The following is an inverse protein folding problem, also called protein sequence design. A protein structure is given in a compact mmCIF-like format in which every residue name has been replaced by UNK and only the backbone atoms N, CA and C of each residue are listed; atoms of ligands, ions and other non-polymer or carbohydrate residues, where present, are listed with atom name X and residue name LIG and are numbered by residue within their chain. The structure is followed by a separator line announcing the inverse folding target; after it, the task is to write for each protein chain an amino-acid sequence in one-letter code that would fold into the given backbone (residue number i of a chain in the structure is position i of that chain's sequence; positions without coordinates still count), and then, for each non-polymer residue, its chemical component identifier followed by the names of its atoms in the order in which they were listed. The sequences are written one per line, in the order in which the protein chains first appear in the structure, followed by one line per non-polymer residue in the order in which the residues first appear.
data_IF_303600304660
#
_entry.id   IF_303600304660
#
_cell.length_a   1.000
_cell.length_b   1.000
_cell.length_c   1.000
_cell.angle_alpha   90.00
_cell.angle_beta   90.00
_cell.angle_gamma   90.00
#
_symmetry.space_group_name_H-M   'P 1'
#
loop_
_entity.id
_entity.type
_entity.pdbx_description
1 polymer ?
#
# COMPACT_ATOMS: atom_id res chain seq x y z
N UNK A 1 -33.84 3.40 -10.91
CA UNK A 1 -32.95 3.27 -10.03
C UNK A 1 -32.73 2.71 -8.72
N UNK A 2 -31.40 2.28 -9.22
CA UNK A 2 -31.21 0.67 -7.68
C UNK A 2 -31.46 1.65 -7.08
N UNK A 3 -32.07 1.42 -5.23
CA UNK A 3 -31.79 2.68 -3.98
C UNK A 3 -30.50 2.20 -3.52
N UNK A 4 -29.67 2.95 -3.45
CA UNK A 4 -28.18 2.61 -2.79
C UNK A 4 -28.64 2.40 -1.67
N UNK A 5 -28.01 1.48 -1.33
CA UNK A 5 -27.69 0.88 0.15
C UNK A 5 -26.41 1.30 0.92
N UNK A 6 -27.04 1.39 1.71
CA UNK A 6 -25.96 1.55 3.09
C UNK A 6 -25.12 0.28 3.32
N UNK A 7 -23.93 0.37 2.95
CA UNK A 7 -22.76 -0.32 3.19
C UNK A 7 -21.36 -0.20 4.03
N UNK A 8 -22.02 -0.52 5.18
CA UNK A 8 -21.55 -1.16 6.22
C UNK A 8 -19.53 -0.98 6.34
N UNK A 9 -19.55 -1.98 5.51
CA UNK A 9 -18.26 -2.53 5.15
C UNK A 9 -17.24 -0.91 4.66
N UNK A 10 -17.76 -0.59 4.00
CA UNK A 10 -17.71 0.76 3.34
C UNK A 10 -16.93 1.95 4.42
N UNK A 11 -18.16 2.05 5.11
CA UNK A 11 -18.22 3.10 6.54
C UNK A 11 -16.64 2.16 7.33
N UNK A 12 -16.58 0.97 7.58
CA UNK A 12 -15.14 0.06 8.20
C UNK A 12 -14.07 0.86 7.82
N UNK A 13 -14.13 0.55 6.44
CA UNK A 13 -13.04 1.21 5.20
C UNK A 13 -12.67 2.02 5.24
N UNK A 14 -13.44 3.44 5.51
CA UNK A 14 -13.17 4.86 5.51
C UNK A 14 -12.99 5.11 6.90
N UNK A 15 -13.28 4.45 7.77
CA UNK A 15 -12.80 4.51 9.64
C UNK A 15 -11.21 3.97 9.77
N UNK A 16 -10.94 3.41 8.89
CA UNK A 16 -10.20 2.34 9.37
C UNK A 16 -8.54 3.18 8.19
N UNK A 17 -9.14 3.89 7.63
CA UNK A 17 -8.07 4.04 6.17
C UNK A 17 -7.65 5.68 6.84
N UNK A 18 -8.60 6.64 7.79
CA UNK A 18 -7.97 7.64 9.08
C UNK A 18 -7.46 7.16 10.01
N UNK A 19 -7.34 5.74 10.35
CA UNK A 19 -6.92 5.98 11.52
C UNK A 19 -7.37 5.88 12.66
N UNK A 20 -8.40 5.43 12.74
CA UNK A 20 -9.78 5.40 14.07
C UNK A 20 -10.14 5.04 14.24
N UNK A 21 -9.59 4.34 15.51
CA UNK A 21 -10.56 2.97 16.45
C UNK A 21 -11.85 3.56 16.31
N UNK A 22 -12.80 2.92 16.89
CA UNK A 22 -14.41 2.83 17.25
C UNK A 22 -14.62 3.68 17.95
N UNK A 23 -14.07 4.25 19.24
CA UNK A 23 -14.25 4.50 20.33
C UNK A 23 -13.39 6.04 20.10
N UNK A 24 -12.78 6.17 18.99
CA UNK A 24 -11.79 7.77 18.82
C UNK A 24 -13.46 7.97 17.70
N UNK A 25 -14.12 7.68 17.06
CA UNK A 25 -15.01 8.03 16.22
C UNK A 25 -16.62 8.54 16.25
N UNK A 26 -16.54 7.28 17.56
CA UNK A 26 -17.89 7.41 18.41
C UNK A 26 -17.83 8.55 19.16
N UNK A 27 -16.57 9.37 19.87
CA UNK A 27 -16.22 10.30 20.61
C UNK A 27 -16.53 11.83 19.93
N UNK A 28 -15.94 11.65 18.19
CA UNK A 28 -15.89 12.49 17.45
C UNK A 28 -17.37 13.29 17.06
N UNK A 29 -18.04 11.60 16.54
CA UNK A 29 -19.56 11.91 16.02
C UNK A 29 -20.51 12.31 17.21
N UNK A 30 -20.16 12.12 17.83
CA UNK A 30 -20.93 11.77 19.40
C UNK A 30 -22.60 10.73 18.95
N UNK A 31 -21.98 9.94 18.20
CA UNK A 31 -22.62 8.44 18.09
C UNK A 31 -22.24 7.11 19.26
N UNK A 32 -23.32 6.86 19.34
CA UNK A 32 -22.71 5.48 20.28
C UNK A 32 -22.54 4.88 19.68
N UNK A 33 -21.08 4.02 20.15
CA UNK A 33 -20.26 3.17 19.69
C UNK A 33 -20.62 1.48 19.56
N UNK A 34 -21.87 1.31 20.14
CA UNK A 34 -22.67 0.25 19.76
C UNK A 34 -23.22 0.25 18.25
N UNK A 35 -23.96 1.77 18.17
CA UNK A 35 -24.77 1.86 16.88
C UNK A 35 -23.42 1.88 15.64
N UNK A 36 -22.62 3.09 15.70
CA UNK A 36 -21.38 2.31 14.92
C UNK A 36 -21.11 1.26 14.49
N UNK A 37 -20.67 0.06 15.45
CA UNK A 37 -20.57 -1.32 14.68
C UNK A 37 -21.54 -1.89 14.70
N UNK A 38 -23.20 -1.44 15.26
CA UNK A 38 -24.21 -2.10 14.24
C UNK A 38 -24.30 -1.52 12.67
N UNK A 39 -23.61 -0.25 12.61
CA UNK A 39 -23.62 0.37 11.39
C UNK A 39 -22.29 -0.47 10.07
N UNK A 40 -21.42 -0.69 10.90
CA UNK A 40 -20.59 -1.11 9.85
C UNK A 40 -20.53 -2.78 9.76
N UNK A 41 -21.57 -3.41 10.66
CA UNK A 41 -21.80 -4.91 10.16
C UNK A 41 -23.29 -5.15 9.75
N UNK A 42 -23.44 -4.10 9.16
CA UNK A 42 -25.10 -3.51 8.48
C UNK A 42 -26.05 -4.52 8.68
N UNK A 43 -26.34 -4.53 10.55
CA UNK A 43 -27.16 -4.49 11.31
C UNK A 43 -28.39 -3.96 10.92
N UNK A 44 -27.95 -2.57 11.20
CA UNK A 44 -28.93 -0.79 10.32
C UNK A 44 -28.42 -0.21 10.27
N UNK A 45 -29.16 0.36 9.11
CA UNK A 45 -28.40 1.72 8.26
C UNK A 45 -28.71 3.55 9.23
N UNK A 46 -27.84 4.03 9.22
CA UNK A 46 -27.55 5.21 9.95
C UNK A 46 -28.89 6.53 9.43
N UNK A 47 -29.11 6.99 10.49
CA UNK A 47 -30.13 7.95 10.01
C UNK A 47 -29.15 9.23 9.02
N UNK A 48 -29.77 9.77 8.44
CA UNK A 48 -29.03 11.14 7.44
C UNK A 48 -28.57 11.53 8.14
N UNK A 49 -28.63 12.31 9.68
CA UNK A 49 -27.76 13.28 10.19
C UNK A 49 -26.38 12.31 10.51
N UNK A 50 -26.85 11.35 11.64
CA UNK A 50 -25.63 10.39 11.50
C UNK A 50 -24.35 9.84 10.54
N UNK A 51 -25.33 9.77 9.60
CA UNK A 51 -24.40 9.59 8.15
C UNK A 51 -23.80 11.20 7.81
N UNK A 52 -24.24 11.73 7.50
CA UNK A 52 -23.35 13.57 7.62
C UNK A 52 -22.23 13.58 8.20
N UNK A 53 -22.43 13.23 10.12
CA UNK A 53 -21.48 13.33 11.15
C UNK A 53 -20.54 12.37 10.47
N UNK A 54 -20.47 11.17 10.18
CA UNK A 54 -19.45 9.79 10.06
C UNK A 54 -19.12 10.88 8.52
N UNK A 55 -19.50 11.34 7.87
CA UNK A 55 -18.84 12.24 6.17
C UNK A 55 -17.84 13.26 6.45
N UNK A 56 -18.09 14.47 7.49
CA UNK A 56 -17.42 14.92 7.70
C UNK A 56 -16.66 14.63 8.91
N UNK A 57 -16.37 13.83 10.07
CA UNK A 57 -15.56 13.25 10.28
C UNK A 57 -14.49 12.49 9.54
N UNK A 58 -15.00 11.60 8.93
CA UNK A 58 -14.00 11.21 7.74
C UNK A 58 -13.84 11.26 6.41
N UNK A 59 -14.09 12.49 6.14
CA UNK A 59 -13.68 13.14 5.08
C UNK A 59 -14.37 12.07 3.81
N UNK A 60 -15.03 11.82 4.03
CA UNK A 60 -15.49 10.53 3.04
C UNK A 60 -17.04 11.15 2.14
N UNK A 61 -17.13 11.29 1.06
CA UNK A 61 -18.77 12.21 0.68
C UNK A 61 -19.74 10.78 0.86
N UNK A 62 -20.52 11.62 1.38
CA UNK A 62 -22.12 10.74 1.74
C UNK A 62 -21.99 9.60 1.03
N UNK A 63 -22.36 9.35 -0.55
CA UNK A 63 -22.34 9.28 -1.27
C UNK A 63 -21.46 7.60 -1.45
N UNK A 64 -20.24 7.56 -0.82
CA UNK A 64 -19.39 6.49 -0.30
C UNK A 64 -19.69 5.58 0.29
N UNK A 65 -20.85 5.58 1.07
CA UNK A 65 -20.88 4.74 1.85
C UNK A 65 -22.26 4.01 1.41
N UNK A 66 -23.01 4.60 0.50
CA UNK A 66 -24.03 3.95 -0.16
C UNK A 66 -23.76 2.90 -1.50
N UNK A 67 -22.44 2.99 -2.18
CA UNK A 67 -21.43 1.90 -2.87
C UNK A 67 -21.50 0.40 -2.67
N UNK A 68 -21.34 -0.02 -3.85
CA UNK A 68 -21.13 -1.61 -3.92
C UNK A 68 -19.49 -1.71 -3.97
N UNK A 69 -18.74 -3.01 -3.51
CA UNK A 69 -18.07 -3.23 -3.56
C UNK A 69 -17.85 -3.89 -5.17
N UNK A 70 -17.15 -3.21 -5.85
CA UNK A 70 -17.26 -4.50 -7.30
C UNK A 70 -16.22 -5.00 -7.44
N UNK A 71 -14.45 -4.86 -6.97
CA UNK A 71 -13.33 -5.27 -7.00
C UNK A 71 -12.80 -5.44 -5.58
N UNK A 72 -12.34 -7.22 -5.30
CA UNK A 72 -11.78 -7.99 -4.60
C UNK A 72 -10.68 -7.63 -4.73
N UNK A 73 -9.36 -6.75 -4.32
CA UNK A 73 -8.08 -6.96 -4.06
C UNK A 73 -7.89 -8.27 -3.05
N UNK A 74 -7.23 -8.95 -2.87
CA UNK A 74 -6.47 -9.77 -2.06
C UNK A 74 -5.14 -9.10 -1.88
N UNK A 75 -4.63 -8.88 -0.60
CA UNK A 75 -3.32 -8.94 -0.04
C UNK A 75 -2.77 -10.08 0.11
N UNK A 76 -1.90 -10.52 -0.58
CA UNK A 76 -1.09 -11.95 -0.21
C UNK A 76 -0.22 -11.76 1.11
N UNK A 77 0.07 -10.97 0.51
CA UNK A 77 1.54 -10.68 1.56
C UNK A 77 1.67 -8.93 2.06
N UNK A 78 2.11 -8.46 3.40
CA UNK A 78 2.60 -7.15 3.96
C UNK A 78 3.82 -6.99 4.61
N UNK A 79 4.90 -6.39 3.79
CA UNK A 79 6.22 -6.58 4.23
C UNK A 79 6.00 -5.09 5.09
N UNK A 80 6.62 -5.33 6.33
CA UNK A 80 7.08 -4.00 7.45
C UNK A 80 8.39 -4.07 7.39
N UNK A 81 9.22 -3.76 7.19
CA UNK A 81 10.67 -3.58 8.24
C UNK A 81 10.50 -3.93 9.48
N UNK A 82 11.19 -4.77 10.14
CA UNK A 82 11.36 -5.25 11.30
C UNK A 82 11.17 -4.36 12.67
N UNK A 83 12.09 -3.37 12.24
CA UNK A 83 12.78 -2.01 12.58
C UNK A 83 11.73 -1.26 12.88
N UNK A 84 10.43 -1.37 12.32
CA UNK A 84 9.37 -0.09 12.01
C UNK A 84 8.84 -0.31 13.31
N UNK A 85 8.51 1.05 14.34
CA UNK A 85 7.87 0.23 15.71
C UNK A 85 6.06 1.64 15.40
N UNK A 86 5.42 1.27 13.98
CA UNK A 86 4.04 1.66 14.16
C UNK A 86 3.25 1.38 14.96
N UNK A 87 2.32 2.07 15.21
CA UNK A 87 1.43 1.18 16.57
C UNK A 87 0.45 0.89 15.69
N UNK A 88 -0.20 -0.45 15.97
CA UNK A 88 -0.89 -1.62 15.11
C UNK A 88 -1.95 -0.93 14.14
N UNK A 89 -3.07 -0.03 14.81
CA UNK A 89 -3.70 1.16 14.42
C UNK A 89 -3.45 1.70 12.99
N UNK A 90 -1.88 2.27 13.06
CA UNK A 90 -1.67 3.12 11.68
C UNK A 90 -1.46 1.73 11.23
N UNK A 91 -0.64 0.93 11.25
CA UNK A 91 0.00 0.16 10.56
C UNK A 91 -1.59 -0.53 10.00
N UNK A 92 -2.14 -0.90 10.14
CA UNK A 92 -3.75 -1.08 9.87
C UNK A 92 -4.11 -0.31 8.53
N UNK A 93 -4.32 1.22 9.11
CA UNK A 93 -4.47 2.37 8.26
C UNK A 93 -3.74 2.53 7.29
N UNK A 94 -2.35 2.41 7.49
CA UNK A 94 -1.46 2.35 6.27
C UNK A 94 -1.46 0.71 5.03
N UNK A 95 -2.03 -0.25 5.44
CA UNK A 95 -2.64 -1.34 5.00
C UNK A 95 -3.92 -0.60 4.24
N UNK A 96 -4.72 -0.35 4.31
CA UNK A 96 -6.28 -0.20 3.92
C UNK A 96 -5.76 1.29 2.69
N UNK A 97 -5.06 2.19 2.86
CA UNK A 97 -4.18 3.10 2.18
C UNK A 97 -3.60 2.24 0.98
N UNK A 98 -2.85 1.47 1.06
CA UNK A 98 -2.56 0.87 -0.44
C UNK A 98 -3.82 0.14 -0.83
N UNK A 99 -4.97 -0.55 -0.52
CA UNK A 99 -6.13 -1.16 -0.92
C UNK A 99 -6.23 -0.03 -1.56
N UNK A 100 -7.11 1.27 -1.08
CA UNK A 100 -7.39 1.94 -1.81
C UNK A 100 -6.91 2.80 -3.00
N UNK A 101 -5.61 2.56 -2.86
CA UNK A 101 -4.42 3.11 -3.97
C UNK A 101 -4.58 2.33 -5.37
N UNK A 102 -4.41 0.67 -5.06
CA UNK A 102 -4.68 0.07 -5.96
C UNK A 102 -6.50 -0.09 -6.49
N UNK A 103 -7.05 0.50 -5.52
CA UNK A 103 -8.32 0.65 -6.70
C UNK A 103 -8.30 1.75 -7.51
N UNK A 104 -7.54 2.73 -7.39
CA UNK A 104 -7.40 3.66 -8.41
C UNK A 104 -6.77 3.40 -9.32
N UNK A 105 -5.82 2.61 -9.20
CA UNK A 105 -4.76 2.04 -10.52
C UNK A 105 -5.96 1.06 -10.98
N UNK A 106 -6.97 0.32 -10.90
CA UNK A 106 -7.47 -0.79 -11.64
C UNK A 106 -8.73 0.45 -12.08
N UNK A 107 -8.91 0.98 -11.68
CA UNK A 107 -9.82 2.20 -12.73
C UNK A 107 -9.14 2.70 -13.35
N UNK A 108 -7.98 3.08 -13.18
CA UNK A 108 -7.73 4.01 -14.54
C UNK A 108 -6.81 2.62 -15.77
N UNK A 109 -6.55 1.16 -15.39
CA UNK A 109 -5.96 0.59 -16.24
C UNK A 109 -7.22 0.33 -17.23
N UNK A 110 -8.34 0.81 -16.94
CA UNK A 110 -9.07 -0.02 -18.08
C UNK A 110 -9.10 1.22 -19.23
N UNK A 111 -8.15 2.45 -19.10
CA UNK A 111 -7.80 3.14 -19.93
C UNK A 111 -6.43 3.59 -19.99
N UNK A 112 -5.42 3.01 -19.46
CA UNK A 112 -4.42 3.46 -19.73
C UNK A 112 -3.06 2.17 -19.23
N UNK A 113 -2.46 1.99 -20.41
CA UNK A 113 -1.66 0.24 -19.64
C UNK A 113 -0.70 0.92 -18.69
N UNK A 114 -0.52 0.25 -17.54
CA UNK A 114 0.60 0.41 -16.81
C UNK A 114 1.81 -0.80 -17.22
N UNK A 115 3.01 -0.60 -16.94
CA UNK A 115 4.19 -1.80 -17.01
C UNK A 115 3.71 -2.88 -16.14
N UNK A 116 3.84 -4.07 -16.66
CA UNK A 116 3.99 -5.48 -15.57
C UNK A 116 5.36 -5.34 -14.65
N UNK A 117 5.27 -5.63 -13.24
CA UNK A 117 6.69 -6.11 -12.91
C UNK A 117 7.72 -6.55 -14.10
N UNK A 118 8.89 -5.78 -14.26
CA UNK A 118 9.70 -6.61 -14.88
C UNK A 118 10.98 -6.59 -14.91
N UNK A 119 11.43 -7.98 -14.29
CA UNK A 119 12.22 -8.79 -13.73
C UNK A 119 13.15 -9.47 -14.71
N UNK A 120 14.60 -9.61 -14.32
CA UNK A 120 15.20 -10.45 -15.33
C UNK A 120 14.97 -12.05 -15.51
N UNK A 121 14.85 -12.63 -16.29
CA UNK A 121 14.46 -14.34 -16.20
C UNK A 121 15.48 -14.99 -15.92
N UNK A 122 16.48 -14.54 -15.62
CA UNK A 122 17.99 -15.38 -15.52
C UNK A 122 18.13 -15.39 -13.88
N UNK A 123 17.37 -15.12 -13.16
CA UNK A 123 17.71 -14.69 -11.66
C UNK A 123 17.13 -16.13 -10.89
N UNK A 124 17.64 -16.57 -9.96
CA UNK A 124 17.79 -17.83 -9.56
C UNK A 124 17.69 -17.74 -7.74
N UNK A 125 17.58 -18.76 -7.28
CA UNK A 125 16.94 -18.58 -5.94
C UNK A 125 18.80 -19.02 -5.19
N UNK A 126 19.43 -19.75 -6.02
CA UNK A 126 21.14 -20.31 -5.84
C UNK A 126 21.69 -18.86 -5.71
N UNK A 127 21.30 -17.59 -6.47
CA UNK A 127 22.46 -16.48 -6.29
C UNK A 127 22.98 -15.99 -5.35
N UNK A 128 24.52 -15.26 -5.01
CA UNK A 128 23.90 -14.50 -4.36
C UNK A 128 23.84 -13.05 -4.52
N UNK A 129 23.77 -11.88 -3.36
CA UNK A 129 22.61 -11.06 -3.01
C UNK A 129 23.49 -10.24 -4.58
N UNK A 130 25.22 -9.86 -4.10
CA UNK A 130 25.86 -9.22 -5.40
C UNK A 130 25.72 -9.52 -7.09
N UNK A 131 25.17 -11.22 -6.88
CA UNK A 131 24.72 -11.71 -8.15
C UNK A 131 23.64 -10.86 -8.52
N UNK A 132 22.28 -11.02 -7.70
CA UNK A 132 20.87 -10.93 -8.14
C UNK A 132 21.41 -9.28 -8.13
N UNK A 133 21.72 -8.35 -7.69
CA UNK A 133 22.06 -6.73 -7.78
C UNK A 133 22.55 -6.38 -9.19
N UNK A 134 23.78 -7.22 -9.62
CA UNK A 134 24.30 -7.42 -10.53
C UNK A 134 23.22 -7.17 -12.13
N UNK A 135 22.52 -8.90 -11.84
CA UNK A 135 21.56 -8.86 -13.15
C UNK A 135 20.51 -8.00 -13.20
N UNK A 136 20.10 -7.53 -11.84
CA UNK A 136 18.78 -6.20 -11.96
C UNK A 136 19.59 -5.02 -12.60
N UNK A 137 20.67 -4.52 -12.05
CA UNK A 137 21.37 -3.39 -12.73
C UNK A 137 21.45 -3.24 -14.33
N UNK A 138 21.90 -5.01 -14.87
CA UNK A 138 22.41 -5.17 -16.45
C UNK A 138 20.84 -5.14 -16.67
N UNK A 139 19.68 -5.90 -16.47
CA UNK A 139 18.53 -5.56 -17.35
C UNK A 139 17.64 -4.53 -16.79
N UNK A 140 18.41 -3.42 -16.06
CA UNK A 140 16.96 -2.40 -16.18
C UNK A 140 17.85 -1.08 -16.51
N UNK A 141 19.15 -1.23 -17.04
CA UNK A 141 20.29 -0.54 -18.14
C UNK A 141 20.81 0.56 -16.22
N UNK A 142 21.29 0.43 -15.44
CA UNK A 142 21.86 1.26 -14.33
C UNK A 142 23.10 1.02 -14.02
N UNK A 143 23.50 0.31 -15.30
CA UNK A 143 25.25 0.55 -15.27
C UNK A 143 25.61 1.86 -16.07
N UNK A 144 26.24 2.67 -15.19
CA UNK A 144 27.09 3.90 -16.10
C UNK A 144 28.28 3.91 -14.78
N UNK A 145 29.39 4.17 -15.50
CA UNK A 145 31.03 4.40 -15.22
C UNK A 145 31.02 5.19 -14.61
N UNK A 146 30.24 6.18 -15.13
CA UNK A 146 30.28 7.96 -15.13
C UNK A 146 28.92 8.14 -13.95
N UNK A 147 28.42 7.64 -13.62
CA UNK A 147 27.29 7.82 -12.62
C UNK A 147 26.72 6.17 -12.20
N UNK A 148 27.73 6.14 -10.59
CA UNK A 148 27.02 4.31 -10.10
C UNK A 148 26.42 4.45 -9.24
N UNK A 149 25.71 5.43 -9.24
CA UNK A 149 24.51 5.52 -8.51
C UNK A 149 22.67 6.04 -9.13
N UNK A 150 21.81 5.56 -8.95
CA UNK A 150 20.36 6.00 -10.32
C UNK A 150 20.16 7.17 -9.01
N UNK A 151 20.05 8.45 -9.80
CA UNK A 151 19.62 9.79 -9.18
C UNK A 151 17.94 9.14 -8.40
N UNK A 152 17.33 8.34 -9.20
CA UNK A 152 15.98 8.20 -8.72
C UNK A 152 15.46 6.98 -9.27
N UNK A 153 16.15 5.62 -7.87
CA UNK A 153 15.16 4.33 -8.25
C UNK A 153 13.85 4.41 -8.43
N UNK A 154 13.10 4.91 -7.77
CA UNK A 154 11.70 5.39 -7.69
C UNK A 154 11.02 5.40 -9.37
N UNK A 155 11.16 6.21 -9.99
CA UNK A 155 10.83 6.50 -11.02
C UNK A 155 11.26 5.30 -11.68
N UNK A 156 12.81 4.41 -11.88
CA UNK A 156 12.91 3.36 -12.54
C UNK A 156 11.83 2.26 -11.96
N UNK A 157 12.03 1.88 -10.93
CA UNK A 157 10.53 0.88 -10.04
C UNK A 157 9.61 1.03 -10.93
N UNK A 158 9.00 2.15 -10.86
CA UNK A 158 7.51 2.62 -11.56
C UNK A 158 7.65 1.92 -12.82
N UNK A 159 8.68 2.77 -13.90
CA UNK A 159 9.08 2.25 -14.83
C UNK A 159 8.89 0.68 -15.41
N UNK A 160 8.96 0.35 -14.29
CA UNK A 160 9.28 -1.26 -14.39
C UNK A 160 8.38 -2.13 -13.33
N UNK A 161 7.14 -1.42 -13.49
CA UNK A 161 5.91 -2.10 -12.93
C UNK A 161 5.59 -2.16 -11.67
N UNK A 162 6.10 -1.45 -10.33
CA UNK A 162 6.29 -1.51 -9.35
C UNK A 162 5.32 -0.05 -9.14
N UNK A 163 4.14 -0.36 -7.73
CA UNK A 163 3.42 1.35 -7.88
C UNK A 163 4.13 1.38 -6.54
N UNK A 164 4.29 2.72 -6.37
CA UNK A 164 5.07 3.59 -5.59
C UNK A 164 4.06 5.34 -4.79
N UNK A 165 3.97 4.88 -3.71
CA UNK A 165 3.27 6.08 -3.05
C UNK A 165 4.40 6.55 -2.13
N UNK A 166 3.93 8.07 -2.01
CA UNK A 166 4.22 8.46 -0.81
C UNK A 166 3.32 8.59 0.20
N UNK A 167 3.57 8.28 1.47
CA UNK A 167 2.26 8.78 2.49
C UNK A 167 2.48 9.59 3.36
N UNK A 168 1.91 10.82 4.05
CA UNK A 168 2.39 11.40 5.33
C UNK A 168 2.11 10.55 6.29
N UNK A 169 3.02 10.46 7.09
CA UNK A 169 3.70 9.55 8.02
C UNK A 169 3.54 10.27 9.40
N UNK A 170 2.69 9.86 10.19
CA UNK A 170 2.36 11.00 11.95
C UNK A 170 4.22 10.86 12.48
N UNK A 171 4.62 9.83 12.75
CA UNK A 171 5.94 9.87 12.78
C UNK A 171 6.81 10.00 12.01
N UNK A 172 7.71 10.75 12.40
CA UNK A 172 9.18 10.56 11.80
C UNK A 172 10.01 9.53 12.02
N UNK A 173 10.49 8.82 10.51
CA UNK A 173 11.13 7.44 10.31
C UNK A 173 10.45 6.75 10.31
N UNK A 174 9.40 6.92 10.16
CA UNK A 174 8.37 5.31 9.58
C UNK A 174 9.09 5.02 8.13
N UNK A 175 9.53 3.33 8.44
CA UNK A 175 10.04 2.84 7.46
C UNK A 175 9.54 2.81 6.48
N UNK A 176 10.01 2.08 5.10
CA UNK A 176 8.53 1.52 3.79
C UNK A 176 8.03 0.68 4.23
N UNK A 177 7.28 0.30 3.73
CA UNK A 177 6.01 -1.27 3.48
C UNK A 177 5.84 -1.37 2.16
N UNK A 178 6.25 -3.04 1.66
CA UNK A 178 5.36 -3.27 0.62
C UNK A 178 4.03 -4.36 0.97
N UNK A 179 3.10 -4.14 0.18
CA UNK A 179 1.99 -5.03 -0.47
C UNK A 179 2.28 -5.92 -1.42
N UNK A 180 1.66 -7.31 -1.54
CA UNK A 180 1.50 -7.97 -2.75
C UNK A 180 0.59 -8.43 -2.50
N UNK A 181 0.23 -7.77 -3.93
CA UNK A 181 -2.10 -7.63 -3.95
C UNK A 181 -2.39 -7.85 -5.73
N UNK A 182 -3.44 -8.98 -5.53
CA UNK A 182 -3.61 -9.35 -6.55
C UNK A 182 -5.32 -9.31 -6.34
N UNK A 183 -5.19 -9.20 -7.99
CA UNK A 183 -7.03 -9.30 -8.17
C UNK A 183 -6.97 -9.99 -9.40
N UNK A 184 -7.83 -11.22 -9.29
CA UNK A 184 -7.90 -12.02 -10.15
C UNK A 184 -6.54 -13.05 -10.57
N UNK A 185 -5.84 -12.72 -11.72
CA UNK A 185 -4.33 -13.01 -12.12
C UNK A 185 -3.41 -11.98 -12.40
N UNK A 186 -4.06 -10.75 -12.09
CA UNK A 186 -2.65 -9.79 -12.26
C UNK A 186 -2.28 -9.52 -10.75
N UNK A 187 -0.93 -9.23 -10.69
CA UNK A 187 -0.38 -9.30 -9.08
C UNK A 187 0.45 -8.28 -8.90
N UNK A 188 0.26 -7.59 -8.25
CA UNK A 188 1.31 -5.45 -8.38
C UNK A 188 1.68 -5.58 -7.09
N UNK A 189 3.11 -5.57 -7.04
CA UNK A 189 3.59 -4.71 -5.39
C UNK A 189 3.42 -3.49 -4.96
N UNK A 190 3.22 -2.84 -4.20
CA UNK A 190 2.68 -1.50 -3.65
C UNK A 190 3.54 -1.57 -2.61
N UNK A 191 4.42 -0.11 -3.01
CA UNK A 191 5.15 0.44 -2.00
C UNK A 191 4.70 1.63 -0.98
N UNK A 192 4.92 2.07 0.19
CA UNK A 192 4.62 3.07 0.71
C UNK A 192 5.73 3.70 1.02
N UNK A 193 6.09 4.44 0.94
CA UNK A 193 7.65 5.84 1.60
C UNK A 193 6.88 6.68 2.29
N UNK A 194 7.05 6.91 3.35
CA UNK A 194 6.94 8.16 4.32
C UNK A 194 7.50 9.55 3.39
N UNK A 195 6.23 10.54 3.53
CA UNK A 195 6.86 12.25 2.69
C UNK A 195 8.02 12.79 3.50
N UNK A 196 8.46 12.00 4.33
CA UNK A 196 9.52 12.54 5.35
C UNK A 196 10.92 11.85 4.77
N UNK A 197 10.76 11.00 3.78
CA UNK A 197 11.93 10.73 3.33
C UNK A 197 12.29 11.25 1.86
N UNK A 198 12.24 12.69 1.87
CA UNK A 198 12.67 13.42 0.29
C UNK A 198 13.91 13.38 0.32
N UNK A 199 15.16 12.71 1.31
CA UNK A 199 16.45 12.84 0.65
C UNK A 199 16.72 11.71 -0.21
N UNK A 200 17.16 11.81 -1.16
CA UNK A 200 17.45 11.37 -2.38
C UNK A 200 18.65 9.59 -2.03
N UNK A 201 19.32 10.15 -1.34
CA UNK A 201 20.29 8.34 -0.54
C UNK A 201 19.60 7.51 -0.03
N UNK A 202 18.73 8.20 1.22
CA UNK A 202 17.82 7.67 1.97
C UNK A 202 16.79 6.52 1.25
N UNK A 203 15.78 7.62 0.47
CA UNK A 203 15.18 7.33 -0.15
C UNK A 203 15.34 5.94 -1.21
N UNK A 204 16.21 6.11 -2.11
CA UNK A 204 16.97 4.92 -2.74
C UNK A 204 17.73 4.34 -2.17
N UNK A 205 18.23 3.85 -0.91
CA UNK A 205 18.12 2.85 0.19
C UNK A 205 17.07 1.93 0.43
N UNK A 206 16.23 2.68 0.77
CA UNK A 206 14.56 2.70 1.23
C UNK A 206 14.23 1.47 0.28
N UNK A 207 14.18 2.08 -0.91
CA UNK A 207 13.66 1.27 -2.31
C UNK A 207 14.29 0.50 -2.19
N UNK A 208 15.84 0.09 -2.19
CA UNK A 208 16.60 -1.12 -2.91
C UNK A 208 16.21 -2.13 -1.70
N UNK A 209 15.70 -1.44 -0.32
CA UNK A 209 15.79 -2.59 0.63
C UNK A 209 14.16 -3.42 0.13
N UNK A 210 13.13 -2.77 -0.11
CA UNK A 210 11.81 -3.17 -0.56
C UNK A 210 11.85 -3.60 -2.27
N UNK A 211 12.70 -3.46 -2.93
CA UNK A 211 13.10 -4.09 -3.85
C UNK A 211 13.96 -5.73 -3.76
N UNK A 212 14.52 -5.66 -2.60
CA UNK A 212 15.10 -7.09 -2.71
C UNK A 212 14.28 -7.82 -1.86
N UNK A 213 12.84 -7.20 -1.23
CA UNK A 213 12.18 -8.39 -0.54
C UNK A 213 11.10 -8.69 -1.72
N UNK A 214 10.74 -8.04 -3.08
CA UNK A 214 10.62 -8.34 -4.03
C UNK A 214 10.89 -9.87 -4.70
N UNK A 215 11.99 -9.06 -4.98
CA UNK A 215 12.93 -10.35 -5.75
C UNK A 215 12.97 -11.55 -4.75
N UNK A 216 13.18 -11.11 -3.31
CA UNK A 216 13.20 -12.29 -2.22
C UNK A 216 11.69 -13.01 -2.51
N UNK A 217 10.49 -12.40 -2.34
CA UNK A 217 9.18 -13.43 -2.42
C UNK A 217 8.83 -13.95 -3.91
N UNK A 218 9.38 -13.32 -5.20
CA UNK A 218 9.42 -13.65 -6.26
C UNK A 218 10.28 -14.91 -6.54
N UNK A 219 11.54 -14.87 -5.80
CA UNK A 219 12.15 -16.45 -6.11
C UNK A 219 11.49 -17.42 -4.72
N UNK A 220 10.90 -16.84 -3.88
CA UNK A 220 10.34 -17.72 -2.88
C UNK A 220 11.88 -17.96 -2.03
N UNK A 221 12.65 -16.74 -1.76
CA UNK A 221 13.90 -16.97 -0.12
C UNK A 221 13.43 -16.66 0.59
N UNK A 222 13.75 -17.10 2.14
CA UNK A 222 13.43 -16.47 3.08
C UNK A 222 14.33 -15.51 3.36
N UNK A 223 13.46 -13.97 4.44
CA UNK A 223 14.05 -13.08 4.06
C UNK A 223 15.00 -13.32 5.15
N UNK A 224 15.47 -13.71 5.81
CA UNK A 224 16.84 -13.72 7.02
C UNK A 224 17.45 -13.94 6.09
N UNK A 225 18.23 -14.53 4.98
CA UNK A 225 19.08 -14.00 3.81
C UNK A 225 19.36 -13.04 3.32
N UNK A 226 18.20 -12.05 3.20
CA UNK A 226 18.34 -10.73 2.50
C UNK A 226 18.57 -9.90 3.21
N UNK A 227 20.09 -9.61 3.33
CA UNK A 227 20.78 -8.10 3.76
C UNK A 227 20.46 -6.77 3.21
N UNK A 228 19.42 -5.97 3.61
CA UNK A 228 19.43 -5.02 2.91
C UNK A 228 20.93 -3.98 2.38
N UNK A 229 21.63 -4.02 3.60
CA UNK A 229 23.03 -3.16 3.43
C UNK A 229 23.79 -3.79 2.28
N UNK A 230 23.53 -4.88 2.14
CA UNK A 230 24.41 -5.78 0.82
C UNK A 230 23.40 -5.12 -0.50
N UNK A 231 22.52 -5.19 -0.40
CA UNK A 231 21.39 -4.75 -1.65
C UNK A 231 21.64 -3.51 -2.49
#
# INVERSE_FOLDING_TARGET
MKKDVFNGKRLKIARVYRGKSVDILAKETNINKKDILAFEDNKYKPTLENALKLSNILHFPREYFYGNENVKIVVEDSHFNPNSRLPRVEEISYKEKLIMLRKLFLFFEEYIGFPELDLPNNLHRGDSMETLCQKIREHWDLWDDEKPTPLNLGDIMTAKGVIISYMNVNKRGASPFTQKQSVEKNTRYVIALGEDRNIAPIRNHDLACELGYIISDVLNIPLKKFDCDEF
#
